data_IF_606076746548
#
_entry.id   IF_606076746548
#
_cell.length_a   1.000
_cell.length_b   1.000
_cell.length_c   1.000
_cell.angle_alpha   90.00
_cell.angle_beta   90.00
_cell.angle_gamma   90.00
#
_symmetry.space_group_name_H-M   'P 1'
#
loop_
_entity.id
_entity.type
_entity.pdbx_description
1 polymer ?
#
# COMPACT_ATOMS: atom_id res chain seq x y z
N UNK A 1 5.82 11.42 12.69
CA UNK A 1 6.00 10.77 11.49
C UNK A 1 4.66 9.73 10.92
N UNK A 2 3.99 10.06 10.15
CA UNK A 2 3.61 9.23 9.33
C UNK A 2 4.02 8.65 8.22
N UNK A 3 4.14 7.22 8.09
CA UNK A 3 4.69 6.63 6.54
C UNK A 3 3.96 6.05 5.86
N UNK A 4 3.68 5.67 4.81
CA UNK A 4 3.25 5.15 3.51
C UNK A 4 3.38 3.45 3.95
N UNK A 5 2.59 3.16 4.08
CA UNK A 5 2.96 1.62 3.91
C UNK A 5 2.68 0.69 2.57
N UNK A 6 3.98 1.58 1.91
CA UNK A 6 3.49 1.12 0.06
C UNK A 6 4.45 -0.08 -0.31
N UNK A 7 3.55 -1.11 -0.64
CA UNK A 7 4.01 -2.09 -1.81
C UNK A 7 4.07 -2.23 -2.79
N UNK A 8 3.28 -0.82 -3.36
CA UNK A 8 2.71 -0.83 -5.08
C UNK A 8 3.09 0.72 -5.56
N UNK A 9 3.33 1.42 -4.63
CA UNK A 9 3.64 2.84 -5.06
C UNK A 9 4.91 3.25 -5.61
N UNK A 10 5.16 3.99 -6.80
CA UNK A 10 5.79 4.36 -7.57
C UNK A 10 7.63 3.50 -7.44
N UNK A 11 7.68 3.59 -8.42
CA UNK A 11 9.21 3.17 -8.69
C UNK A 11 10.48 4.08 -8.05
N UNK A 12 10.10 4.00 -6.92
CA UNK A 12 11.64 4.61 -6.51
C UNK A 12 12.82 4.73 -6.52
N UNK A 13 13.30 5.36 -7.38
CA UNK A 13 14.48 5.17 -7.72
C UNK A 13 15.69 4.42 -6.72
N UNK A 14 16.58 4.02 -6.40
CA UNK A 14 17.69 3.71 -5.75
C UNK A 14 18.96 4.12 -6.37
N UNK A 15 19.03 3.80 -7.53
CA UNK A 15 20.19 4.82 -8.74
C UNK A 15 19.98 6.42 -9.21
N UNK A 16 20.51 6.68 -9.52
CA UNK A 16 20.87 7.84 -10.08
C UNK A 16 19.73 8.36 -11.05
N UNK A 17 19.06 9.55 -11.18
CA UNK A 17 18.21 9.28 -11.92
C UNK A 17 18.70 9.24 -13.80
N UNK A 18 20.16 9.79 -14.17
CA UNK A 18 20.59 9.88 -15.63
C UNK A 18 20.27 8.50 -15.61
N UNK A 19 20.85 7.38 -14.55
CA UNK A 19 20.69 6.12 -14.88
C UNK A 19 19.14 5.27 -15.30
N UNK A 20 18.48 5.77 -14.69
CA UNK A 20 16.81 5.91 -14.59
C UNK A 20 16.01 5.89 -16.34
N UNK A 21 16.49 6.90 -16.68
CA UNK A 21 16.30 7.93 -17.90
C UNK A 21 16.98 7.42 -19.06
N UNK A 22 18.25 6.59 -18.47
CA UNK A 22 18.97 5.87 -19.79
C UNK A 22 17.71 4.15 -20.14
N UNK A 23 17.73 3.62 -18.81
CA UNK A 23 16.75 2.58 -18.64
C UNK A 23 15.42 2.59 -19.23
N UNK A 24 14.70 3.79 -19.07
CA UNK A 24 13.61 4.25 -19.63
C UNK A 24 13.43 4.67 -20.84
N UNK A 25 14.72 5.12 -21.69
CA UNK A 25 14.79 5.33 -23.06
C UNK A 25 15.15 4.25 -23.89
N UNK A 26 15.88 3.31 -23.23
CA UNK A 26 16.37 2.18 -23.56
C UNK A 26 15.17 1.17 -23.91
N UNK A 27 15.24 1.05 -25.61
CA UNK A 27 14.17 -0.12 -26.35
C UNK A 27 15.07 -0.99 -26.51
N UNK A 28 15.84 -1.24 -26.04
CA UNK A 28 16.37 -2.82 -26.92
C UNK A 28 15.88 -4.04 -25.74
N UNK A 29 16.02 -5.25 -26.22
CA UNK A 29 15.42 -6.39 -25.52
C UNK A 29 15.99 -7.00 -24.72
N UNK A 30 16.95 -7.02 -23.32
CA UNK A 30 17.46 -7.06 -22.17
C UNK A 30 16.72 -7.94 -20.93
N UNK A 31 17.91 -8.47 -20.02
CA UNK A 31 17.62 -9.02 -18.70
C UNK A 31 16.95 -7.67 -17.80
N UNK A 32 16.06 -7.78 -17.38
CA UNK A 32 15.07 -7.38 -16.52
C UNK A 32 14.88 -8.18 -15.32
N UNK A 33 15.87 -8.05 -13.83
CA UNK A 33 15.23 -8.68 -12.44
C UNK A 33 14.50 -7.77 -11.52
N UNK A 34 13.38 -9.07 -11.55
CA UNK A 34 12.64 -8.69 -10.47
C UNK A 34 12.15 -9.58 -9.57
N UNK A 35 12.51 -8.55 -8.54
CA UNK A 35 12.52 -9.61 -7.21
C UNK A 35 11.67 -9.22 -6.36
N UNK A 36 10.69 -9.64 -5.73
CA UNK A 36 9.27 -10.16 -4.95
C UNK A 36 10.06 -10.17 -3.07
N UNK A 37 10.06 -9.72 -2.12
CA UNK A 37 9.64 -10.21 -0.97
C UNK A 37 8.84 -10.89 -0.33
N UNK A 38 8.40 -11.85 0.44
CA UNK A 38 7.40 -12.65 0.62
C UNK A 38 7.44 -12.44 2.32
N UNK A 39 6.35 -12.44 3.00
CA UNK A 39 5.82 -12.14 4.12
C UNK A 39 4.45 -13.05 4.41
N UNK A 40 4.61 -14.01 5.67
CA UNK A 40 3.22 -14.19 6.62
C UNK A 40 2.99 -13.33 6.78
N UNK A 41 1.46 -13.04 6.47
CA UNK A 41 0.73 -12.14 6.91
C UNK A 41 -0.06 -12.21 8.57
N UNK A 42 0.20 -13.24 9.41
CA UNK A 42 0.15 -13.95 10.68
C UNK A 42 1.17 -13.06 11.49
N UNK A 43 2.20 -13.83 11.18
CA UNK A 43 3.25 -13.53 12.39
C UNK A 43 4.24 -12.23 11.97
N UNK A 44 3.62 -11.66 10.53
CA UNK A 44 4.56 -10.76 10.08
C UNK A 44 5.94 -10.73 9.43
N UNK A 45 6.39 -12.05 9.75
CA UNK A 45 7.84 -12.32 9.06
C UNK A 45 8.15 -12.17 8.14
N UNK A 46 9.65 -11.90 7.73
CA UNK A 46 9.64 -11.85 6.25
C UNK A 46 10.25 -13.05 5.40
N UNK A 47 9.17 -13.77 5.92
CA UNK A 47 9.59 -15.59 5.27
C UNK A 47 8.06 -15.83 4.64
N UNK A 48 7.85 -17.05 4.56
CA UNK A 48 6.80 -17.87 4.47
C UNK A 48 7.06 -19.56 4.56
N UNK A 49 6.08 -20.04 5.21
CA UNK A 49 6.25 -21.48 5.86
C UNK A 49 6.41 -22.31 4.79
N UNK A 50 7.50 -22.34 3.51
CA UNK A 50 7.74 -22.82 2.56
C UNK A 50 9.37 -22.74 2.57
N UNK A 51 9.38 -24.30 2.84
CA UNK A 51 11.31 -24.22 2.56
C UNK A 51 11.97 -24.08 1.18
N UNK A 52 12.85 -23.23 1.04
CA UNK A 52 13.66 -22.87 -0.07
C UNK A 52 14.27 -24.09 -0.70
N UNK A 53 14.76 -25.01 -0.04
CA UNK A 53 15.03 -26.10 -0.41
C UNK A 53 13.87 -27.12 -1.34
N UNK A 54 12.95 -27.27 -1.07
CA UNK A 54 11.57 -27.79 -1.82
C UNK A 54 11.29 -27.05 -3.38
N UNK A 55 11.69 -25.94 -3.56
CA UNK A 55 11.71 -25.18 -4.38
C UNK A 55 13.14 -24.75 -5.49
N UNK A 56 13.49 -25.62 -5.14
CA UNK A 56 15.25 -25.34 -6.62
C UNK A 56 15.47 -25.15 -7.89
N UNK A 57 14.03 -25.80 -8.57
CA UNK A 57 14.27 -25.91 -9.62
C UNK A 57 13.49 -24.59 -10.71
N UNK A 58 14.83 -23.85 -11.34
CA UNK A 58 14.65 -23.05 -12.22
C UNK A 58 13.26 -23.33 -12.75
N UNK A 59 12.00 -22.42 -12.93
CA UNK A 59 10.97 -22.58 -13.23
C UNK A 59 11.00 -21.59 -14.83
N UNK A 60 11.04 -22.27 -16.07
CA UNK A 60 10.86 -21.50 -17.03
C UNK A 60 9.88 -21.27 -17.81
N UNK A 61 8.47 -20.35 -17.58
CA UNK A 61 7.41 -19.28 -18.35
C UNK A 61 7.55 -18.47 -19.27
N UNK A 62 6.47 -18.73 -20.32
CA UNK A 62 6.21 -17.11 -20.71
C UNK A 62 5.22 -16.29 -20.21
N UNK A 63 5.54 -15.02 -20.17
CA UNK A 63 4.74 -13.94 -19.55
C UNK A 63 4.29 -13.11 -20.71
N UNK A 64 3.22 -13.23 -20.27
CA UNK A 64 2.45 -11.85 -22.02
C UNK A 64 3.39 -11.79 -22.85
N UNK A 65 4.27 -13.13 -23.36
CA UNK A 65 4.76 -12.95 -24.46
C UNK A 65 6.59 -12.93 -24.18
N UNK A 66 7.14 -12.51 -22.90
CA UNK A 66 8.17 -12.18 -22.16
C UNK A 66 8.76 -13.50 -21.52
N UNK A 67 10.04 -14.08 -22.69
CA UNK A 67 10.63 -15.20 -21.71
C UNK A 67 11.07 -15.04 -20.53
N UNK A 68 10.58 -15.72 -19.65
CA UNK A 68 10.82 -15.92 -18.06
C UNK A 68 11.67 -16.74 -17.14
N UNK A 69 12.36 -16.88 -15.92
CA UNK A 69 12.85 -17.84 -15.79
C UNK A 69 12.67 -17.39 -13.62
N UNK A 70 12.21 -18.32 -13.02
CA UNK A 70 11.48 -18.01 -11.85
C UNK A 70 12.18 -19.09 -10.93
N UNK A 71 13.67 -17.74 -10.10
CA UNK A 71 14.23 -18.62 -8.93
C UNK A 71 13.57 -18.23 -6.98
N UNK A 72 13.50 -19.27 -6.21
CA UNK A 72 13.12 -19.01 -5.34
C UNK A 72 14.28 -18.78 -4.52
N UNK A 73 14.41 -18.51 -3.33
CA UNK A 73 15.50 -17.88 -2.42
C UNK A 73 15.34 -18.14 -0.90
N UNK A 74 16.00 -18.72 0.40
CA UNK A 74 15.63 -19.09 1.16
C UNK A 74 16.17 -18.01 2.18
N UNK A 75 15.88 -17.40 3.29
CA UNK A 75 16.62 -16.75 4.28
C UNK A 75 17.51 -17.63 5.11
N UNK A 76 18.17 -17.25 5.87
CA UNK A 76 18.65 -17.63 7.27
C UNK A 76 18.92 -19.11 7.80
N UNK A 77 16.93 -19.06 7.87
CA UNK A 77 16.52 -20.06 8.36
C UNK A 77 16.25 -20.86 7.39
N UNK A 78 16.26 -20.98 5.83
CA UNK A 78 16.34 -22.08 4.68
C UNK A 78 14.38 -21.75 4.52
N UNK A 79 14.09 -20.82 5.12
CA UNK A 79 12.42 -20.14 4.31
C UNK A 79 12.13 -19.73 3.29
N UNK A 80 11.62 -20.10 2.19
CA UNK A 80 11.38 -18.82 1.42
C UNK A 80 11.21 -17.56 1.83
N UNK A 81 11.96 -16.19 1.33
CA UNK A 81 11.42 -14.94 1.80
C UNK A 81 12.05 -14.48 0.25
N UNK A 82 12.65 -14.80 -0.70
CA UNK A 82 12.42 -13.96 -1.95
C UNK A 82 12.31 -14.80 -3.33
N UNK A 83 11.16 -14.10 -4.01
CA UNK A 83 11.27 -14.89 -5.36
C UNK A 83 12.02 -13.83 -6.38
N UNK A 84 12.88 -14.49 -7.64
CA UNK A 84 13.30 -13.73 -8.66
C UNK A 84 12.78 -14.04 -9.92
N UNK A 85 12.42 -13.07 -10.55
CA UNK A 85 12.25 -13.18 -12.23
C UNK A 85 13.28 -12.79 -12.76
N UNK A 86 13.66 -13.22 -13.74
CA UNK A 86 14.60 -12.96 -15.20
C UNK A 86 13.60 -12.81 -15.98
N UNK A 87 13.43 -11.52 -16.44
CA UNK A 87 12.36 -11.69 -17.55
C UNK A 87 12.94 -11.20 -18.59
N UNK A 88 12.74 -11.42 -19.81
CA UNK A 88 13.41 -10.76 -21.04
C UNK A 88 12.74 -9.55 -21.68
N UNK A 89 12.96 -8.30 -21.24
CA UNK A 89 11.56 -6.92 -21.48
C UNK A 89 12.58 -6.15 -22.26
N UNK A 90 11.48 -5.06 -23.10
CA UNK A 90 12.59 -3.76 -23.33
C UNK A 90 12.05 -2.41 -22.24
N UNK A 91 10.90 -2.83 -21.43
CA UNK A 91 10.30 -2.07 -20.36
C UNK A 91 10.56 -2.69 -19.05
N UNK A 92 11.10 -2.16 -18.51
CA UNK A 92 11.23 -2.82 -16.65
C UNK A 92 9.60 -2.68 -15.88
N UNK A 93 8.99 -1.38 -16.41
CA UNK A 93 7.32 -1.46 -15.62
C UNK A 93 6.72 -2.81 -16.09
N UNK A 94 6.51 -3.42 -17.62
CA UNK A 94 6.07 -3.99 -18.18
C UNK A 94 5.98 -5.33 -17.74
N UNK A 95 7.75 -6.21 -17.50
CA UNK A 95 8.15 -6.97 -17.03
C UNK A 95 7.52 -6.97 -15.36
N UNK A 96 7.41 -6.18 -14.49
CA UNK A 96 7.07 -5.95 -13.38
C UNK A 96 5.96 -6.03 -13.05
N UNK A 97 4.86 -5.59 -14.03
CA UNK A 97 3.20 -5.90 -13.98
C UNK A 97 2.80 -7.27 -14.00
N UNK A 98 3.54 -7.79 -15.30
CA UNK A 98 3.95 -9.34 -15.98
C UNK A 98 3.93 -10.15 -14.74
N UNK A 99 4.90 -10.02 -13.81
CA UNK A 99 5.83 -11.11 -12.36
C UNK A 99 5.00 -11.13 -11.54
N UNK A 100 4.13 -9.71 -11.61
CA UNK A 100 3.41 -9.20 -10.30
C UNK A 100 1.97 -9.90 -10.34
N UNK A 101 1.71 -10.12 -11.58
CA UNK A 101 0.59 -10.60 -11.51
C UNK A 101 0.48 -12.00 -11.53
N UNK A 102 1.54 -12.92 -12.33
CA UNK A 102 1.89 -14.25 -12.35
C UNK A 102 2.24 -14.60 -10.53
N UNK A 103 2.73 -14.09 -9.84
CA UNK A 103 3.20 -14.04 -8.31
C UNK A 103 1.89 -13.53 -7.64
N UNK A 104 0.83 -13.02 -7.65
CA UNK A 104 -0.14 -12.79 -6.88
C UNK A 104 -0.97 -14.28 -7.14
N UNK A 105 -1.15 -14.64 -8.67
CA UNK A 105 -2.14 -15.68 -8.68
C UNK A 105 -0.99 -17.38 -8.33
N UNK A 106 0.18 -17.09 -8.04
CA UNK A 106 1.31 -18.20 -7.76
C UNK A 106 0.70 -18.36 -6.03
N UNK A 107 0.64 -17.22 -5.57
CA UNK A 107 0.41 -17.15 -3.98
C UNK A 107 -1.19 -17.52 -4.00
N UNK A 108 -1.62 -16.98 -4.40
CA UNK A 108 -3.21 -17.42 -4.18
C UNK A 108 -3.45 -19.19 -4.38
N UNK A 109 -2.64 -19.72 -5.13
CA UNK A 109 -2.89 -21.10 -5.44
C UNK A 109 -2.36 -21.97 -4.69
N UNK A 110 -0.97 -21.19 -3.72
CA UNK A 110 -0.13 -21.97 -2.78
C UNK A 110 -1.21 -21.64 -1.46
N UNK A 111 -1.10 -20.16 -1.21
CA UNK A 111 -2.17 -20.39 0.36
C UNK A 111 -3.36 -21.19 -0.23
N UNK A 112 -4.08 -21.68 -1.16
CA UNK A 112 -5.22 -22.44 -1.05
C UNK A 112 -4.25 -24.38 -0.62
N UNK A 113 -3.22 -24.56 -1.39
CA UNK A 113 -2.79 -25.64 -1.54
C UNK A 113 -2.57 -25.85 -0.15
N UNK A 114 -1.60 -25.13 0.28
CA UNK A 114 -0.87 -25.49 2.01
C UNK A 114 -1.45 -24.93 3.34
N UNK A 115 -3.12 -23.75 2.80
CA UNK A 115 -3.82 -23.86 3.78
C UNK A 115 -2.87 -22.66 4.73
N UNK A 116 -1.75 -21.62 4.70
CA UNK A 116 -0.85 -20.87 4.91
C UNK A 116 -0.99 -19.31 4.28
N UNK A 117 -1.47 -18.21 5.22
CA UNK A 117 -1.48 -16.93 4.74
C UNK A 117 -0.09 -16.26 4.08
N UNK A 118 -0.27 -16.06 2.72
CA UNK A 118 1.57 -15.43 1.86
C UNK A 118 0.56 -14.01 1.73
N UNK A 119 2.05 -13.37 1.33
CA UNK A 119 2.09 -12.00 1.11
C UNK A 119 3.27 -11.21 0.41
N UNK A 120 3.09 -10.24 -0.69
CA UNK A 120 4.48 -9.64 -1.35
C UNK A 120 4.45 -8.73 0.52
N UNK A 121 5.50 -8.98 0.54
CA UNK A 121 6.13 -8.20 1.37
C UNK A 121 7.00 -6.96 1.39
N UNK A 122 7.43 -6.63 -0.12
CA UNK A 122 7.93 -5.55 -0.70
C UNK A 122 8.82 -5.84 -2.39
N UNK A 123 9.04 -4.96 -2.83
CA UNK A 123 9.95 -5.63 -4.40
C UNK A 123 11.42 -4.59 -4.04
N UNK A 124 11.54 -5.40 -5.71
CA UNK A 124 12.94 -4.46 -6.33
C UNK A 124 12.92 -5.10 -7.98
N UNK A 125 13.50 -4.17 -8.75
CA UNK A 125 13.63 -3.88 -9.91
C UNK A 125 15.19 -3.91 -10.40
N UNK A 126 15.62 -4.26 -11.03
CA UNK A 126 16.88 -4.15 -11.51
C UNK A 126 16.81 -4.14 -12.99
N UNK A 127 17.78 -2.78 -13.94
CA UNK A 127 18.10 -3.29 -15.21
C UNK A 127 19.68 -3.45 -15.22
N UNK A 128 20.33 -4.42 -15.06
CA UNK A 128 21.91 -4.22 -15.19
C UNK A 128 22.56 -3.99 -16.17
N UNK A 129 21.67 -3.95 -17.28
CA UNK A 129 22.05 -3.19 -18.38
C UNK A 129 22.37 -1.53 -18.73
N UNK A 130 21.88 -1.16 -17.70
CA UNK A 130 21.81 0.16 -17.81
C UNK A 130 22.22 0.71 -16.26
N UNK A 131 22.68 -0.43 -15.46
CA UNK A 131 22.56 0.14 -13.97
C UNK A 131 21.40 0.89 -13.06
N UNK A 132 20.19 0.52 -13.69
CA UNK A 132 19.36 1.59 -13.08
C UNK A 132 18.73 -0.12 -11.99
N UNK A 133 18.01 1.17 -10.92
CA UNK A 133 17.69 0.12 -9.91
C UNK A 133 16.27 0.53 -9.16
N UNK A 134 15.45 0.21 -8.99
CA UNK A 134 13.76 0.49 -8.34
C UNK A 134 13.50 -0.55 -6.90
N UNK A 135 13.24 0.03 -6.17
CA UNK A 135 12.68 -0.57 -4.88
C UNK A 135 11.49 -0.19 -3.85
N UNK A 136 10.58 -1.15 -3.52
CA UNK A 136 9.92 -1.04 -2.65
C UNK A 136 9.67 -1.95 -1.66
N UNK A 137 10.81 -1.70 -0.61
CA UNK A 137 10.50 -2.21 0.54
C UNK A 137 9.91 -1.48 1.59
N UNK A 138 9.18 -2.34 2.79
CA UNK A 138 8.55 -1.54 3.88
C UNK A 138 10.04 -0.79 4.48
N UNK A 139 10.03 0.34 4.90
CA UNK A 139 10.80 1.16 5.65
C UNK A 139 11.00 0.76 7.16
N UNK A 140 11.93 0.02 7.85
CA UNK A 140 11.83 -0.14 9.25
C UNK A 140 12.08 1.99 9.79
N UNK A 141 11.05 2.38 10.32
CA UNK A 141 11.52 3.67 10.90
C UNK A 141 12.10 2.97 12.23
N UNK A 142 12.55 4.28 12.42
CA UNK A 142 13.27 4.28 13.95
C UNK A 142 12.17 4.37 14.95
N UNK A 143 12.67 3.55 16.52
CA UNK A 143 12.15 3.49 17.43
C UNK A 143 11.02 4.84 17.82
N UNK A 144 10.16 5.15 17.97
CA UNK A 144 9.68 6.13 18.43
C UNK A 144 8.89 5.97 20.12
N UNK A 145 9.49 7.03 20.64
CA UNK A 145 9.26 7.25 21.87
C UNK A 145 7.73 7.32 21.55
N UNK A 146 6.64 6.63 22.69
CA UNK A 146 5.51 7.08 23.57
C UNK A 146 5.21 7.76 24.54
N UNK A 147 4.21 8.95 23.86
CA UNK A 147 4.04 9.21 25.44
C UNK A 147 2.51 8.76 25.65
N UNK A 148 2.73 8.42 27.06
CA UNK A 148 1.56 7.45 27.67
C UNK A 148 0.66 8.77 27.76
N UNK A 149 1.21 9.76 28.43
CA UNK A 149 -0.28 10.64 28.66
C UNK A 149 -1.31 11.79 27.46
N UNK A 150 0.01 11.37 26.06
CA UNK A 150 -0.91 11.73 25.21
C UNK A 150 -1.66 10.82 24.71
N UNK A 151 -1.51 9.30 24.72
CA UNK A 151 -2.55 8.32 24.18
C UNK A 151 -3.75 7.63 25.00
N UNK A 152 -3.38 8.67 26.58
CA UNK A 152 -4.34 7.81 27.63
C UNK A 152 -5.98 8.14 27.51
N UNK A 153 -5.85 9.41 27.11
CA UNK A 153 -6.97 10.15 26.03
C UNK A 153 -7.53 9.31 25.12
N UNK A 154 -8.63 8.80 25.36
CA UNK A 154 -9.30 8.22 23.95
C UNK A 154 -11.04 8.09 24.22
N UNK A 155 -12.13 9.05 24.14
CA UNK A 155 -13.53 9.10 24.36
C UNK A 155 -14.16 7.72 23.74
N UNK A 156 -14.88 7.09 24.32
CA UNK A 156 -15.13 6.01 24.27
C UNK A 156 -15.90 5.67 22.79
N UNK A 157 -16.45 6.57 22.41
CA UNK A 157 -17.69 6.60 21.45
C UNK A 157 -16.79 6.96 19.99
N UNK A 158 -15.03 6.91 20.51
CA UNK A 158 -14.46 7.33 19.22
C UNK A 158 -13.72 5.71 18.96
N UNK A 159 -13.36 4.65 20.04
CA UNK A 159 -12.99 3.44 19.73
C UNK A 159 -13.56 2.67 18.96
N UNK A 160 -14.40 2.65 18.42
CA UNK A 160 -14.50 1.79 17.33
C UNK A 160 -14.03 2.54 16.11
N UNK A 161 -13.85 3.58 15.76
CA UNK A 161 -12.99 4.02 14.43
C UNK A 161 -11.51 4.04 14.54
N UNK A 162 -11.37 4.28 16.13
CA UNK A 162 -9.95 3.63 16.50
C UNK A 162 -9.72 2.52 15.89
N UNK A 163 -10.43 1.74 16.23
CA UNK A 163 -10.07 -0.05 15.42
C UNK A 163 -10.57 0.23 14.30
N UNK A 164 -11.08 0.57 13.54
CA UNK A 164 -10.81 0.14 11.62
C UNK A 164 -9.73 1.44 11.43
N UNK A 165 -9.41 2.59 12.36
CA UNK A 165 -8.23 3.05 11.76
C UNK A 165 -6.36 2.10 12.15
N UNK A 166 -6.68 1.42 13.13
CA UNK A 166 -5.97 0.33 13.34
C UNK A 166 -5.97 -0.57 12.27
N UNK A 167 -7.01 -1.47 12.02
CA UNK A 167 -7.24 -2.03 10.84
C UNK A 167 -6.84 -1.94 9.37
N UNK A 168 -7.10 -0.60 9.25
CA UNK A 168 -6.40 0.31 7.89
C UNK A 168 -4.93 0.14 8.07
N UNK A 169 -4.54 0.61 9.06
CA UNK A 169 -2.79 0.62 9.10
C UNK A 169 -2.19 -0.51 9.15
N UNK A 170 -2.71 -1.71 9.56
CA UNK A 170 -2.09 -3.01 9.79
C UNK A 170 -2.72 -3.92 8.37
N UNK A 171 -3.17 -3.13 7.62
CA UNK A 171 -3.96 -3.94 6.06
C UNK A 171 -2.35 -3.96 5.10
N UNK A 172 -2.39 -4.77 4.89
CA UNK A 172 -1.19 -5.26 3.66
C UNK A 172 -1.72 -5.06 2.68
N UNK A 173 -2.76 -5.25 2.06
CA UNK A 173 -3.90 -4.86 0.82
C UNK A 173 -4.26 -3.42 1.01
N UNK A 174 -4.33 -3.02 -0.55
CA UNK A 174 -4.86 -1.41 -0.26
C UNK A 174 -6.24 -1.30 -0.54
N UNK A 175 -7.29 -2.26 -0.84
CA UNK A 175 -8.49 -2.56 -1.28
C UNK A 175 -8.95 -2.93 0.51
N UNK A 176 -8.25 -3.52 1.14
CA UNK A 176 -8.96 -3.54 2.52
C UNK A 176 -8.60 -2.79 3.41
N UNK A 177 -7.40 -1.63 3.22
CA UNK A 177 -7.15 -0.02 3.90
C UNK A 177 -8.18 0.93 3.35
N UNK A 178 -8.39 0.80 2.25
CA UNK A 178 -9.12 1.25 1.68
C UNK A 178 -10.40 1.89 2.63
N UNK A 179 -11.11 0.22 2.78
CA UNK A 179 -12.06 0.13 3.06
C UNK A 179 -12.51 0.84 4.42
N UNK A 180 -11.69 0.23 5.45
CA UNK A 180 -11.50 0.80 6.58
C UNK A 180 -11.29 2.15 7.20
N UNK A 181 -10.17 3.03 5.86
CA UNK A 181 -10.04 4.16 6.23
C UNK A 181 -11.00 4.99 5.70
N UNK A 182 -11.75 4.44 4.82
CA UNK A 182 -13.20 5.25 4.35
C UNK A 182 -14.26 5.55 4.99
N UNK A 183 -14.70 3.90 5.71
CA UNK A 183 -15.41 3.94 6.73
C UNK A 183 -15.31 5.33 8.07
N UNK A 184 -13.98 5.55 8.49
CA UNK A 184 -13.56 6.63 9.72
C UNK A 184 -14.64 7.63 9.06
N UNK A 185 -13.82 8.02 7.82
CA UNK A 185 -14.46 9.36 6.89
C UNK A 185 -15.91 9.63 6.61
N UNK A 186 -16.08 8.49 6.19
CA UNK A 186 -17.95 8.68 6.02
C UNK A 186 -18.60 9.26 7.77
N UNK A 187 -18.24 8.47 8.22
CA UNK A 187 -18.26 9.26 9.42
C UNK A 187 -18.40 10.55 10.10
N UNK A 188 -16.63 11.18 9.83
CA UNK A 188 -16.29 12.40 9.49
C UNK A 188 -17.56 13.20 8.85
N UNK A 189 -17.72 12.83 7.49
CA UNK A 189 -18.17 13.51 6.33
C UNK A 189 -19.70 13.68 6.74
N UNK A 190 -20.37 12.84 7.58
CA UNK A 190 -21.89 13.00 7.68
C UNK A 190 -22.18 13.30 8.88
N UNK A 191 -21.29 13.84 9.53
CA UNK A 191 -20.95 14.94 10.82
C UNK A 191 -22.12 13.96 11.65
N UNK A 192 -22.58 12.90 11.54
CA UNK A 192 -23.34 12.01 13.13
C UNK A 192 -22.19 11.55 14.08
N UNK A 193 -22.76 11.28 15.08
CA UNK A 193 -21.89 11.02 16.45
C UNK A 193 -21.16 9.53 15.51
N UNK A 194 -19.40 9.68 15.60
CA UNK A 194 -18.98 10.41 16.75
C UNK A 194 -18.09 11.58 16.57
N UNK A 195 -18.54 12.17 15.28
CA UNK A 195 -18.40 13.77 14.25
C UNK A 195 -19.25 14.37 14.61
N UNK A 196 -19.88 15.37 15.83
CA UNK A 196 -20.97 15.79 16.26
C UNK A 196 -20.70 17.26 15.22
N UNK A 197 -21.82 17.10 13.96
CA UNK A 197 -21.81 18.86 13.39
C UNK A 197 -21.55 20.20 14.40
N UNK A 198 -20.63 20.79 14.53
CA UNK A 198 -20.53 21.80 15.97
C UNK A 198 -19.97 22.92 14.91
N UNK A 199 -20.23 24.57 15.29
CA UNK A 199 -19.93 25.64 14.47
C UNK A 199 -18.51 25.92 14.50
N UNK A 200 -17.44 25.31 15.43
CA UNK A 200 -15.99 25.35 15.81
C UNK A 200 -15.57 24.10 15.36
N UNK A 201 -15.96 23.36 14.46
CA UNK A 201 -15.15 22.58 13.50
C UNK A 201 -14.48 23.17 12.26
N UNK A 202 -12.82 22.75 12.71
CA UNK A 202 -12.14 22.97 11.58
C UNK A 202 -12.18 22.63 10.44
N UNK A 203 -11.93 23.33 9.35
CA UNK A 203 -12.33 22.78 8.09
C UNK A 203 -10.72 22.00 8.14
N UNK A 204 -11.08 20.94 7.63
CA UNK A 204 -10.03 20.25 7.01
C UNK A 204 -9.85 19.93 5.45
N UNK A 205 -8.57 19.91 5.21
CA UNK A 205 -8.24 20.50 3.82
C UNK A 205 -6.92 19.16 3.30
N UNK A 206 -6.73 19.18 2.17
CA UNK A 206 -6.35 18.12 1.75
C UNK A 206 -5.00 19.33 1.54
N UNK A 207 -3.77 19.08 2.19
CA UNK A 207 -2.49 19.42 1.88
C UNK A 207 -1.78 18.70 1.03
N UNK A 208 -0.61 19.38 0.63
CA UNK A 208 0.45 19.36 -0.18
C UNK A 208 1.49 18.19 0.31
N UNK A 209 1.84 18.38 1.53
CA UNK A 209 2.19 17.11 2.42
C UNK A 209 1.52 15.89 2.47
N UNK A 210 0.17 15.92 2.63
CA UNK A 210 -0.96 14.54 2.81
C UNK A 210 -0.52 14.20 1.17
N UNK A 211 -0.38 14.58 0.21
CA UNK A 211 -0.67 14.04 -1.26
C UNK A 211 1.06 13.48 -1.06
N UNK A 212 2.14 14.44 -1.24
CA UNK A 212 3.98 13.53 -1.03
C UNK A 212 3.23 12.63 -0.01
N UNK A 213 3.29 12.60 0.92
CA UNK A 213 3.35 11.36 2.05
C UNK A 213 2.28 10.39 1.74
N UNK A 214 1.90 10.07 1.19
CA UNK A 214 0.95 9.14 0.17
C UNK A 214 0.80 8.81 -0.87
N UNK A 215 2.11 9.15 -1.63
CA UNK A 215 2.51 9.13 -2.83
C UNK A 215 1.21 9.53 -3.93
N UNK A 216 0.47 10.19 -3.44
CA UNK A 216 -0.73 10.29 -4.46
C UNK A 216 -0.69 11.85 -5.32
N UNK A 217 0.04 12.86 -4.98
CA UNK A 217 0.98 13.63 -5.98
C UNK A 217 0.37 13.44 -7.28
N UNK A 218 1.34 12.15 -7.81
CA UNK A 218 0.67 11.89 -9.29
C UNK A 218 -0.48 11.73 -10.12
N UNK A 219 -1.53 11.23 -9.18
CA UNK A 219 -3.01 10.83 -9.53
C UNK A 219 -4.00 11.80 -8.61
N UNK A 220 -3.97 12.63 -7.71
CA UNK A 220 -4.61 13.56 -6.94
C UNK A 220 -4.62 14.35 -6.97
N UNK A 221 -3.57 15.41 -7.49
CA UNK A 221 -2.74 16.59 -7.20
C UNK A 221 -4.11 17.89 -7.33
N UNK A 222 -5.18 17.25 -8.03
CA UNK A 222 -6.06 18.46 -8.09
C UNK A 222 -6.85 18.91 -6.43
N UNK A 223 -6.77 17.55 -5.89
CA UNK A 223 -7.35 17.41 -4.20
C UNK A 223 -5.93 18.69 -3.15
N UNK A 224 -5.36 19.18 -3.86
CA UNK A 224 -4.48 20.15 -3.36
C UNK A 224 -5.12 21.48 -3.01
N UNK A 225 -5.44 21.45 -1.58
CA UNK A 225 -5.95 22.93 -0.53
C UNK A 225 -7.67 22.86 -1.14
N UNK A 226 -7.87 21.67 -1.26
CA UNK A 226 -9.62 20.88 -1.62
C UNK A 226 -10.04 20.88 -0.13
N UNK A 227 -11.48 21.27 0.33
CA UNK A 227 -11.83 20.65 1.67
C UNK A 227 -12.04 19.04 1.67
N UNK A 228 -11.28 18.35 2.44
CA UNK A 228 -11.48 17.16 2.61
C UNK A 228 -12.81 16.61 2.70
N UNK A 229 -13.96 17.07 2.64
CA UNK A 229 -15.02 16.64 2.28
C UNK A 229 -15.28 16.14 0.78
N UNK A 230 -14.31 17.28 -0.11
CA UNK A 230 -14.57 16.75 -1.93
C UNK A 230 -13.67 15.33 -1.96
N UNK A 231 -12.45 14.95 -1.10
CA UNK A 231 -12.03 13.82 -1.35
C UNK A 231 -12.43 13.00 -1.01
N UNK A 232 -13.58 12.66 0.06
CA UNK A 232 -14.24 11.72 0.96
C UNK A 232 -15.24 11.28 -0.22
N UNK A 233 -16.20 12.28 -0.49
CA UNK A 233 -17.11 12.19 -1.89
C UNK A 233 -16.68 11.54 -3.07
N UNK A 234 -15.15 11.93 -3.41
CA UNK A 234 -14.30 11.04 -4.47
C UNK A 234 -14.18 9.65 -4.27
N UNK A 235 -13.70 9.40 -3.10
CA UNK A 235 -13.41 8.07 -2.96
C UNK A 235 -14.06 7.07 -2.67
N UNK A 236 -15.31 7.34 -2.85
CA UNK A 236 -16.92 6.55 -2.52
C UNK A 236 -16.91 5.85 -3.89
N UNK A 237 -16.38 6.49 -4.91
CA UNK A 237 -15.75 5.88 -6.27
C UNK A 237 -15.02 4.39 -6.23
N UNK A 238 -13.74 4.86 -5.41
CA UNK A 238 -12.92 3.96 -4.77
C UNK A 238 -13.58 2.82 -4.22
N UNK A 239 -14.27 3.37 -3.16
CA UNK A 239 -15.26 2.01 -2.34
C UNK A 239 -16.14 0.94 -3.32
N UNK A 240 -16.70 1.69 -3.91
CA UNK A 240 -17.59 0.77 -4.89
C UNK A 240 -16.95 -0.17 -5.87
N UNK A 241 -15.87 0.46 -6.57
CA UNK A 241 -14.95 -0.03 -7.43
C UNK A 241 -14.23 -0.84 -6.31
N UNK A 242 -13.58 -1.35 -5.50
CA UNK A 242 -12.99 -2.57 -4.84
C UNK A 242 -14.40 -3.40 -4.22
N UNK A 243 -15.50 -2.92 -3.92
CA UNK A 243 -16.88 -3.57 -3.64
C UNK A 243 -17.39 -4.28 -4.79
N UNK A 244 -17.09 -4.46 -6.13
CA UNK A 244 -17.13 -4.77 -7.26
C UNK A 244 -16.38 -5.61 -7.46
N UNK A 245 -15.08 -5.28 -7.32
CA UNK A 245 -13.88 -6.55 -7.81
C UNK A 245 -13.96 -7.59 -6.81
N UNK A 246 -14.39 -7.28 -5.29
CA UNK A 246 -14.63 -8.63 -4.50
C UNK A 246 -15.62 -9.70 -5.61
N UNK A 247 -16.69 -8.98 -5.67
CA UNK A 247 -17.70 -9.62 -6.45
C UNK A 247 -17.35 -10.35 -7.75
N UNK A 248 -16.54 -9.81 -8.35
CA UNK A 248 -16.06 -10.03 -9.80
C UNK A 248 -14.79 -9.83 -9.90
N UNK A 249 -13.83 -10.37 -9.36
CA UNK A 249 -12.12 -10.43 -9.32
C UNK A 249 -11.84 -10.17 -10.63
N UNK A 250 -11.27 -9.48 -10.83
CA UNK A 250 -10.51 -8.98 -12.46
C UNK A 250 -11.31 -8.74 -13.69
N UNK A 251 -12.79 -9.23 -13.48
CA UNK A 251 -13.72 -9.27 -14.85
C UNK A 251 -14.50 -7.51 -14.80
N UNK A 252 -14.52 -7.08 -13.84
CA UNK A 252 -15.49 -5.65 -13.91
C UNK A 252 -15.16 -4.33 -14.81
N UNK A 253 -16.00 -3.69 -14.91
CA UNK A 253 -15.45 -2.44 -15.85
C UNK A 253 -14.40 -1.26 -14.76
N UNK A 254 -14.19 -1.65 -13.71
CA UNK A 254 -13.06 -1.05 -12.76
C UNK A 254 -12.10 -2.11 -12.48
N UNK A 255 -11.79 -2.85 -12.71
CA UNK A 255 -10.71 -4.57 -12.63
C UNK A 255 -9.86 -4.03 -11.97
N UNK A 256 -9.20 -4.09 -10.55
CA UNK A 256 -8.62 -3.54 -9.70
C UNK A 256 -6.89 -3.62 -9.85
N UNK A 257 -6.69 -3.83 -11.43
CA UNK A 257 -4.99 -4.42 -11.70
C UNK A 257 -4.10 -3.49 -12.21
N UNK A 258 -3.28 -4.18 -12.80
CA UNK A 258 -2.22 -2.85 -13.23
C UNK A 258 -1.91 -1.13 -12.82
N UNK A 259 -1.93 -0.45 -13.56
CA UNK A 259 -2.10 1.15 -13.11
C UNK A 259 -3.41 1.14 -12.18
N UNK A 260 -4.76 0.60 -12.05
CA UNK A 260 -6.02 1.57 -10.85
C UNK A 260 -5.38 0.44 -10.33
N UNK A 261 -4.84 -0.41 -10.27
CA UNK A 261 -3.91 -1.33 -8.61
C UNK A 261 -2.80 -0.25 -7.75
N UNK A 262 -2.16 0.75 -8.50
CA UNK A 262 -1.31 1.74 -8.14
C UNK A 262 -2.15 2.42 -7.73
N UNK A 263 -3.03 3.38 -8.57
CA UNK A 263 -3.74 4.56 -8.38
C UNK A 263 -4.69 3.69 -7.07
N UNK A 264 -5.34 3.08 -6.91
CA UNK A 264 -5.53 2.24 -5.31
C UNK A 264 -4.88 2.34 -4.18
N UNK A 265 -3.85 1.64 -4.50
CA UNK A 265 -2.54 2.19 -3.20
C UNK A 265 -2.68 3.10 -3.04
N UNK A 266 -2.04 4.57 -3.68
CA UNK A 266 -1.53 5.62 -3.24
C UNK A 266 -3.10 6.40 -2.43
N UNK A 267 -4.80 5.90 -3.48
CA UNK A 267 -5.92 6.37 -2.74
C UNK A 267 -5.82 6.05 -1.57
N UNK A 268 -5.79 4.75 -1.17
CA UNK A 268 -5.54 4.13 0.37
C UNK A 268 -4.89 4.46 1.08
N UNK A 269 -3.89 5.02 0.84
CA UNK A 269 -2.62 5.74 1.87
C UNK A 269 -2.99 7.42 1.79
N UNK A 270 -3.95 7.65 0.73
CA UNK A 270 -4.22 9.28 1.16
C UNK A 270 -5.43 9.22 2.15
N UNK A 271 -6.27 8.22 1.94
CA UNK A 271 -7.61 7.96 3.19
C UNK A 271 -6.96 7.59 4.33
N UNK A 272 -6.15 6.45 4.54
CA UNK A 272 -5.65 6.49 5.56
C UNK A 272 -4.91 7.66 6.94
N UNK A 273 -3.94 8.42 5.57
CA UNK A 273 -3.60 9.31 6.49
C UNK A 273 -4.69 10.65 6.78
N UNK A 274 -5.83 10.73 5.58
CA UNK A 274 -6.63 11.72 6.22
C UNK A 274 -7.69 11.68 7.04
N UNK A 275 -7.55 9.99 7.37
CA UNK A 275 -8.51 9.41 8.43
C UNK A 275 -7.79 9.66 9.56
N UNK A 276 -6.35 9.74 9.64
CA UNK A 276 -5.55 10.08 10.81
C UNK A 276 -5.89 11.36 11.00
N UNK A 277 -5.50 12.10 10.43
CA UNK A 277 -5.79 13.64 11.02
C UNK A 277 -7.60 13.82 11.15
N UNK A 278 -8.63 14.07 10.75
CA UNK A 278 -9.57 13.17 10.98
C UNK A 278 -9.92 13.03 12.54
N UNK A 279 -9.56 12.25 13.10
CA UNK A 279 -9.28 11.80 14.10
C UNK A 279 -8.14 12.14 15.52
N UNK A 280 -7.45 12.74 15.02
CA UNK A 280 -6.27 13.45 15.49
C UNK A 280 -6.76 14.64 15.98
N UNK A 281 -7.35 15.37 15.05
CA UNK A 281 -7.84 16.79 14.98
C UNK A 281 -9.17 16.73 16.34
N UNK A 282 -9.96 15.55 16.16
CA UNK A 282 -11.00 15.39 17.06
C UNK A 282 -11.08 14.95 18.41
N UNK A 283 -10.10 14.33 18.48
CA UNK A 283 -9.26 14.32 19.73
C UNK A 283 -8.81 15.41 20.48
N UNK A 284 -7.89 15.75 19.72
CA UNK A 284 -7.58 17.38 20.30
C UNK A 284 -8.25 18.28 20.59
N UNK A 285 -9.48 18.26 19.67
CA UNK A 285 -10.64 19.10 20.07
C UNK A 285 -11.36 18.79 21.37
N UNK A 286 -11.34 17.77 21.81
CA UNK A 286 -12.16 16.99 22.94
C UNK A 286 -11.75 17.16 24.19
N UNK A 287 -10.38 16.70 23.84
CA UNK A 287 -9.30 17.39 25.05
C UNK A 287 -9.22 18.75 25.43
N UNK A 288 -9.32 19.81 24.70
CA UNK A 288 -9.39 20.68 24.96
C UNK A 288 -10.70 21.13 25.37
N UNK A 289 -11.77 21.05 25.10
CA UNK A 289 -13.17 21.01 26.08
C UNK A 289 -13.11 20.59 27.22
N UNK A 290 -12.51 19.17 27.34
CA UNK A 290 -12.27 18.58 28.92
C UNK A 290 -11.48 19.51 29.64
N UNK A 291 -10.43 20.17 29.34
CA UNK A 291 -9.64 20.96 30.34
C UNK A 291 -10.31 22.23 30.45
N UNK A 292 -11.20 22.65 29.45
CA UNK A 292 -12.01 23.70 29.39
C UNK A 292 -13.16 24.10 30.75
N UNK A 293 -13.25 22.99 30.91
CA UNK A 293 -14.65 22.62 31.90
C UNK A 293 -14.16 22.28 32.89
N UNK A 294 -12.82 21.70 32.71
CA UNK A 294 -12.30 21.82 34.22
C UNK A 294 -11.31 22.96 35.17
N UNK A 295 -11.07 24.10 34.04
CA UNK A 295 -10.88 25.06 34.73
C UNK A 295 -11.53 25.89 35.20
#
# INVERSE_FOLDING_TARGET
MWIPYDLAGSFKAETPTSTIERSRADRSMRDVLVGFFVRNPITQSWEIDIRADAVKDVLTVDLEGMPTEIACYGDESGKLSEIIYRVKSAEPYAAFDACRHDLEDRLARWTLELGRGMAIAGWRVADPANEARWRCTPFRPSALNLDLNAVAFAPDDLKPLLRLYQRARNASDPAWRLLNAYAVLKCWRTSEAPFPAQPQRPTLTVTLEMLVHSGALGCAASFKDQPLAHLVDALEVWRDAVLQDLETPGEGVHGLRGEARWRLAHMANLADLAAREALVCEIARRRRADLALAS
#
